data_IF_249393855424
#
_entry.id   IF_249393855424
#
_cell.length_a   1.000
_cell.length_b   1.000
_cell.length_c   1.000
_cell.angle_alpha   90.00
_cell.angle_beta   90.00
_cell.angle_gamma   90.00
#
_symmetry.space_group_name_H-M   'P 1'
#
loop_
_entity.id
_entity.type
_entity.pdbx_description
1 polymer ?
#
# COMPACT_ATOMS: atom_id res chain seq x y z
N UNK A 1 26.29 22.18 -14.64
CA UNK A 1 26.15 23.30 -13.75
C UNK A 1 24.48 23.31 -12.83
N UNK A 2 24.40 22.88 -11.50
CA UNK A 2 22.92 22.48 -10.96
C UNK A 2 22.30 24.18 -10.35
N UNK A 3 21.43 24.57 -10.51
CA UNK A 3 20.73 24.72 -9.24
C UNK A 3 18.54 24.39 -9.47
N UNK A 4 18.59 23.74 -8.71
CA UNK A 4 17.62 23.82 -7.06
C UNK A 4 16.45 24.48 -7.31
N UNK A 5 15.55 23.81 -8.36
CA UNK A 5 14.18 24.03 -7.59
C UNK A 5 14.09 23.94 -5.98
N UNK A 6 13.66 24.86 -5.53
CA UNK A 6 13.16 24.96 -4.05
C UNK A 6 12.07 24.25 -3.50
N UNK A 7 12.08 23.51 -2.76
CA UNK A 7 10.89 22.85 -2.09
C UNK A 7 10.53 23.45 -1.27
N UNK A 8 8.87 24.24 -1.58
CA UNK A 8 8.30 24.68 -0.94
C UNK A 8 7.09 23.77 -1.08
N UNK A 9 7.22 22.76 -0.28
CA UNK A 9 6.20 21.75 0.05
C UNK A 9 5.60 22.93 1.41
N UNK A 10 4.08 23.59 1.08
CA UNK A 10 3.83 24.24 2.52
C UNK A 10 3.27 23.64 3.67
N UNK A 11 3.72 24.00 4.60
CA UNK A 11 3.30 23.53 6.27
C UNK A 11 2.35 22.99 6.11
N UNK A 12 1.79 21.93 7.03
CA UNK A 12 0.92 21.60 6.47
C UNK A 12 0.59 21.49 8.56
N UNK A 13 0.42 23.09 8.92
CA UNK A 13 -0.48 23.57 10.22
C UNK A 13 -2.08 23.86 9.42
N UNK A 14 -3.07 22.86 10.21
CA UNK A 14 -4.25 22.88 9.86
C UNK A 14 -4.65 22.22 11.68
N UNK A 15 -4.71 23.20 12.24
CA UNK A 15 -5.26 23.23 13.82
C UNK A 15 -6.10 22.45 14.20
N UNK A 16 -6.91 21.50 13.16
CA UNK A 16 -8.12 21.27 13.26
C UNK A 16 -8.28 19.20 13.76
N UNK A 17 -6.83 18.31 13.54
CA UNK A 17 -7.05 17.36 13.78
C UNK A 17 -7.16 16.62 15.24
N UNK A 18 -8.82 15.68 14.97
CA UNK A 18 -9.16 15.16 15.98
C UNK A 18 -7.69 14.19 17.10
N UNK A 19 -8.09 14.69 17.96
CA UNK A 19 -6.95 14.19 19.21
C UNK A 19 -7.13 12.44 19.94
N UNK A 20 -8.56 11.85 19.46
CA UNK A 20 -8.34 10.83 19.91
C UNK A 20 -8.89 9.66 18.83
N UNK A 21 -8.44 8.24 18.90
CA UNK A 21 -8.74 7.10 18.03
C UNK A 21 -10.43 7.11 17.36
N UNK A 22 -11.42 7.38 18.20
CA UNK A 22 -12.67 7.76 17.73
C UNK A 22 -12.49 8.75 16.65
N UNK A 23 -12.22 9.98 16.87
CA UNK A 23 -12.53 11.19 16.41
C UNK A 23 -11.86 10.95 15.08
N UNK A 24 -10.05 9.98 15.41
CA UNK A 24 -9.72 10.14 14.06
C UNK A 24 -10.68 9.39 12.80
N UNK A 25 -11.22 8.31 13.43
CA UNK A 25 -12.17 7.43 12.45
C UNK A 25 -13.15 8.27 11.79
N UNK A 26 -13.86 8.88 13.23
CA UNK A 26 -15.15 9.52 12.15
C UNK A 26 -14.70 10.73 11.34
N UNK A 27 -13.63 11.21 11.47
CA UNK A 27 -13.26 12.21 10.96
C UNK A 27 -12.81 11.86 9.17
N UNK A 28 -12.24 10.47 8.87
CA UNK A 28 -11.58 9.83 7.68
C UNK A 28 -12.83 9.22 7.31
N UNK A 29 -13.71 8.46 8.08
CA UNK A 29 -14.78 8.12 7.62
C UNK A 29 -15.81 9.08 7.19
N UNK A 30 -15.88 10.38 7.10
CA UNK A 30 -16.59 10.83 6.99
C UNK A 30 -15.82 11.63 5.55
N UNK A 31 -14.70 11.99 5.36
CA UNK A 31 -14.02 12.95 4.38
C UNK A 31 -13.85 11.89 3.20
N UNK A 32 -13.84 10.52 3.00
CA UNK A 32 -14.11 9.53 2.72
C UNK A 32 -15.59 8.99 2.32
N UNK A 33 -16.56 10.02 2.84
CA UNK A 33 -18.16 10.01 2.48
C UNK A 33 -18.74 8.70 2.78
N UNK A 34 -18.62 7.85 3.24
CA UNK A 34 -18.36 6.95 3.69
C UNK A 34 -20.23 6.88 5.37
N UNK A 35 -21.41 6.45 4.76
CA UNK A 35 -22.05 6.02 5.50
C UNK A 35 -21.77 5.12 6.66
N UNK A 36 -21.79 5.55 8.63
CA UNK A 36 -21.29 4.46 9.11
C UNK A 36 -21.89 2.84 9.53
N UNK A 37 -22.75 2.48 8.72
CA UNK A 37 -23.54 1.57 8.62
C UNK A 37 -22.82 0.76 7.09
N UNK A 38 -22.33 1.37 6.01
CA UNK A 38 -21.49 0.46 5.07
C UNK A 38 -20.56 0.79 5.77
N UNK A 39 -19.99 1.71 6.24
CA UNK A 39 -18.22 0.77 6.94
C UNK A 39 -18.28 0.27 7.91
N UNK A 40 -19.40 -0.25 9.20
CA UNK A 40 -19.73 -1.39 9.78
C UNK A 40 -19.76 -2.62 8.90
N UNK A 41 -20.52 -2.72 7.95
CA UNK A 41 -20.70 -3.75 7.34
C UNK A 41 -19.61 -3.73 6.39
N UNK A 42 -19.07 -3.51 5.82
CA UNK A 42 -17.58 -3.46 5.26
C UNK A 42 -16.41 -3.92 5.97
N UNK A 43 -16.25 -3.80 6.94
CA UNK A 43 -15.12 -4.35 8.19
C UNK A 43 -15.72 -5.17 8.76
N UNK A 44 -17.12 -5.79 9.07
CA UNK A 44 -17.57 -6.85 9.39
C UNK A 44 -17.47 -6.89 10.75
N UNK A 45 -18.35 -5.94 11.44
CA UNK A 45 -18.85 -5.25 12.73
C UNK A 45 -20.14 -5.01 12.90
N UNK A 46 -20.30 -4.92 14.08
CA UNK A 46 -21.73 -4.14 14.16
C UNK A 46 -21.77 -2.22 14.30
N UNK A 47 -22.80 -2.06 13.72
CA UNK A 47 -23.04 -0.59 13.49
C UNK A 47 -23.24 0.04 15.16
N UNK A 48 -23.43 -0.55 16.02
CA UNK A 48 -23.57 0.07 17.06
C UNK A 48 -22.03 -0.09 18.12
N UNK A 49 -21.14 -0.98 17.70
CA UNK A 49 -19.77 -0.96 18.25
C UNK A 49 -18.60 -0.04 17.38
N UNK A 50 -19.47 0.51 16.16
CA UNK A 50 -18.19 1.75 15.75
C UNK A 50 -18.56 2.71 15.77
N UNK A 51 -19.99 2.85 16.13
CA UNK A 51 -20.62 3.79 16.96
C UNK A 51 -20.51 4.27 18.44
N UNK A 52 -19.85 3.58 19.05
CA UNK A 52 -19.21 3.58 20.47
C UNK A 52 -17.55 3.97 20.31
N UNK A 53 -17.65 3.36 19.03
CA UNK A 53 -15.44 3.89 19.06
C UNK A 53 -15.29 5.26 18.56
N UNK A 54 -16.44 5.46 17.61
CA UNK A 54 -16.30 6.72 16.90
C UNK A 54 -17.07 7.87 17.83
N UNK A 55 -17.04 7.65 18.69
CA UNK A 55 -17.45 8.69 20.52
C UNK A 55 -16.37 8.34 21.41
N UNK A 56 -15.49 7.66 21.18
CA UNK A 56 -14.58 7.51 22.42
C UNK A 56 -15.21 6.37 23.55
N UNK A 57 -15.95 5.33 22.94
CA UNK A 57 -16.73 4.85 24.30
C UNK A 57 -16.18 3.00 24.61
N UNK A 58 -15.36 3.05 23.44
CA UNK A 58 -14.88 1.74 23.15
C UNK A 58 -13.41 2.02 22.66
N UNK A 59 -12.03 1.40 22.72
CA UNK A 59 -11.16 1.24 21.76
C UNK A 59 -11.46 0.08 20.26
N UNK A 60 -10.69 0.30 19.49
CA UNK A 60 -11.05 -0.58 18.20
C UNK A 60 -10.65 -2.11 18.78
N UNK A 61 -10.89 -3.19 18.79
CA UNK A 61 -10.81 -4.40 18.89
C UNK A 61 -9.68 -4.59 17.56
N UNK A 62 -9.21 -5.75 17.59
CA UNK A 62 -7.77 -6.13 17.17
C UNK A 62 -8.61 -6.52 15.49
N UNK A 63 -9.75 -7.43 15.56
CA UNK A 63 -10.86 -7.94 14.20
C UNK A 63 -11.04 -6.32 13.85
N UNK A 64 -11.93 -5.34 14.23
CA UNK A 64 -11.80 -4.00 13.49
C UNK A 64 -10.70 -3.03 13.41
N UNK A 65 -9.63 -3.54 13.42
CA UNK A 65 -7.88 -2.74 13.07
C UNK A 65 -7.89 -3.48 11.76
N UNK A 66 -8.04 -4.98 11.99
CA UNK A 66 -7.83 -5.78 10.46
C UNK A 66 -8.36 -5.52 9.48
N UNK A 67 -9.90 -5.23 9.71
CA UNK A 67 -11.08 -5.29 9.20
C UNK A 67 -10.34 -3.93 8.09
N UNK A 68 -10.14 -2.50 9.09
CA UNK A 68 -10.10 -1.45 8.35
C UNK A 68 -9.04 -1.38 7.36
N UNK A 69 -7.66 -2.40 7.94
CA UNK A 69 -6.01 -2.40 7.51
C UNK A 69 -6.28 -3.13 6.00
N UNK A 70 -7.20 -4.13 6.02
CA UNK A 70 -7.48 -4.94 4.59
C UNK A 70 -8.76 -4.24 4.02
N UNK A 71 -9.72 -3.30 4.25
CA UNK A 71 -10.70 -3.34 3.46
C UNK A 71 -11.08 -2.12 3.14
N UNK A 72 -9.91 -1.36 4.21
CA UNK A 72 -10.06 0.30 3.49
C UNK A 72 -8.69 0.66 3.17
N UNK A 73 -8.70 2.17 2.62
CA UNK A 73 -7.10 2.77 2.88
C UNK A 73 -6.63 3.53 3.71
N UNK A 74 -7.45 3.62 5.09
CA UNK A 74 -7.07 4.10 6.02
C UNK A 74 -6.01 3.65 6.56
N UNK A 75 -4.95 4.64 7.16
CA UNK A 75 -3.32 3.70 7.68
C UNK A 75 -3.93 3.89 9.00
N UNK A 76 -3.77 2.82 9.22
CA UNK A 76 -3.66 2.56 11.23
C UNK A 76 -2.87 2.83 11.82
N UNK A 77 -2.12 3.35 11.50
CA UNK A 77 -0.31 3.97 12.41
C UNK A 77 -1.34 5.79 12.45
N UNK A 78 -1.60 6.52 11.99
CA UNK A 78 -2.47 7.89 12.22
C UNK A 78 -3.77 7.16 12.52
N UNK A 79 -4.23 6.59 12.40
CA UNK A 79 -5.09 5.79 13.19
C UNK A 79 -5.21 5.95 14.78
N UNK A 80 -4.10 5.25 14.66
CA UNK A 80 -3.99 4.80 15.98
C UNK A 80 -3.14 5.91 17.48
N UNK A 81 -2.06 6.67 16.59
CA UNK A 81 -0.88 8.00 17.10
C UNK A 81 -1.38 9.34 16.62
N UNK A 82 -1.82 9.30 15.32
CA UNK A 82 -2.09 10.81 15.14
C UNK A 82 -0.79 11.16 14.35
N UNK A 83 0.09 10.10 13.79
CA UNK A 83 1.06 10.25 12.89
C UNK A 83 1.22 10.02 11.67
N UNK A 84 2.12 10.44 11.02
CA UNK A 84 2.14 10.36 9.58
C UNK A 84 0.90 10.75 8.77
N UNK A 85 0.41 10.38 7.78
CA UNK A 85 -0.68 9.84 6.50
C UNK A 85 -1.55 9.92 6.80
N UNK A 86 -2.66 10.17 6.84
CA UNK A 86 -4.43 9.43 7.12
C UNK A 86 -4.40 8.58 6.02
N UNK A 87 -4.13 8.57 5.07
CA UNK A 87 -4.72 7.40 4.16
C UNK A 87 -3.43 6.38 3.62
N UNK A 88 -3.36 5.48 3.60
CA UNK A 88 -2.10 4.41 2.96
C UNK A 88 -1.76 4.63 1.44
N UNK A 89 -0.97 5.17 1.18
CA UNK A 89 -0.70 5.06 -0.41
C UNK A 89 -0.70 3.91 -0.70
N UNK A 90 -2.07 3.52 -2.00
CA UNK A 90 -2.21 2.05 -2.50
C UNK A 90 -1.30 1.74 -3.30
N UNK A 91 -0.21 2.39 -3.56
CA UNK A 91 0.48 2.40 -4.94
C UNK A 91 2.03 1.83 -4.67
N UNK A 92 2.07 0.35 -4.57
CA UNK A 92 3.33 -0.66 -5.13
C UNK A 92 3.40 -1.97 -4.99
N UNK A 93 2.86 -2.40 -3.54
CA UNK A 93 2.83 -3.80 -2.73
C UNK A 93 1.78 -4.93 -3.27
N UNK A 94 0.85 -4.11 -3.44
CA UNK A 94 -0.03 -5.39 -4.49
C UNK A 94 0.32 -6.09 -5.26
N UNK A 95 0.86 -5.13 -6.58
CA UNK A 95 1.27 -5.77 -7.96
C UNK A 95 2.46 -6.09 -7.63
N UNK A 96 3.50 -5.81 -6.70
CA UNK A 96 4.10 -6.44 -6.72
C UNK A 96 4.85 -7.87 -5.85
N UNK A 97 3.52 -7.87 -4.52
CA UNK A 97 3.41 -9.29 -4.05
C UNK A 97 2.80 -9.63 -5.05
N UNK A 98 2.03 -9.71 -6.03
CA UNK A 98 1.39 -10.64 -6.78
C UNK A 98 2.63 -11.23 -7.66
N UNK A 99 2.98 -10.36 -8.63
CA UNK A 99 4.35 -10.95 -9.25
C UNK A 99 4.89 -11.79 -8.62
N UNK A 100 5.52 -11.39 -7.35
CA UNK A 100 6.44 -11.56 -6.61
C UNK A 100 6.38 -13.39 -6.56
N UNK A 101 5.21 -13.38 -6.02
CA UNK A 101 4.31 -14.55 -5.88
C UNK A 101 4.29 -15.59 -7.14
N UNK A 102 3.67 -14.79 -8.16
CA UNK A 102 4.28 -15.86 -9.51
C UNK A 102 5.77 -16.07 -9.65
N UNK A 103 6.33 -15.57 -9.60
CA UNK A 103 7.65 -15.87 -9.76
C UNK A 103 8.27 -16.58 -8.58
N UNK A 104 8.12 -16.80 -7.60
CA UNK A 104 8.45 -18.09 -6.61
C UNK A 104 7.50 -19.15 -6.50
N UNK A 105 6.35 -19.24 -7.69
CA UNK A 105 5.59 -20.39 -8.06
C UNK A 105 6.78 -20.96 -9.01
N UNK A 106 7.20 -20.30 -9.98
CA UNK A 106 7.55 -20.55 -11.11
C UNK A 106 9.05 -21.09 -10.60
N UNK A 107 9.80 -20.62 -9.66
CA UNK A 107 11.04 -21.06 -9.11
C UNK A 107 11.05 -22.51 -8.71
N UNK A 108 9.79 -23.09 -8.71
CA UNK A 108 10.11 -24.16 -8.46
C UNK A 108 10.28 -25.11 -9.42
N UNK A 109 10.22 -25.13 -10.98
CA UNK A 109 10.76 -25.37 -11.67
C UNK A 109 12.32 -24.83 -12.19
N UNK A 110 13.29 -26.04 -11.60
CA UNK A 110 14.52 -26.15 -12.34
C UNK A 110 15.41 -25.76 -13.63
N UNK A 111 14.47 -25.53 -14.38
CA UNK A 111 14.78 -25.29 -15.74
C UNK A 111 14.82 -23.49 -16.02
N UNK A 112 13.68 -23.51 -15.32
CA UNK A 112 13.06 -21.82 -15.42
C UNK A 112 14.19 -21.01 -14.14
N UNK A 113 14.47 -21.71 -12.91
CA UNK A 113 15.55 -21.26 -11.82
C UNK A 113 16.81 -21.32 -12.38
N UNK A 114 17.59 -22.20 -13.30
CA UNK A 114 18.38 -22.38 -13.89
C UNK A 114 18.61 -21.20 -14.83
N UNK A 115 17.64 -20.51 -15.68
CA UNK A 115 17.79 -19.33 -16.81
C UNK A 115 17.39 -18.20 -16.18
N UNK A 116 16.18 -18.00 -15.08
CA UNK A 116 16.05 -16.62 -14.06
C UNK A 116 17.52 -16.43 -13.13
N UNK A 117 18.46 -17.36 -13.21
CA UNK A 117 19.91 -17.03 -12.26
C UNK A 117 20.81 -16.26 -13.15
N UNK A 118 21.13 -17.32 -15.01
CA UNK A 118 21.77 -16.60 -15.84
C UNK A 118 21.69 -15.51 -16.31
N UNK A 119 20.05 -15.23 -16.30
CA UNK A 119 19.44 -13.35 -16.36
C UNK A 119 19.58 -12.24 -15.60
N UNK A 120 19.40 -12.96 -14.30
CA UNK A 120 20.25 -12.06 -13.45
C UNK A 120 21.67 -11.79 -13.05
N UNK A 121 22.98 -12.52 -13.49
CA UNK A 121 24.25 -12.61 -13.20
C UNK A 121 24.62 -12.06 -14.63
N UNK A 122 23.48 -11.73 -15.76
CA UNK A 122 23.83 -11.04 -17.50
C UNK A 122 23.79 -9.60 -16.63
N UNK A 123 22.59 -9.34 -15.90
CA UNK A 123 22.45 -8.33 -15.95
C UNK A 123 23.35 -7.60 -15.04
N UNK A 124 23.42 -7.91 -13.69
CA UNK A 124 24.46 -7.33 -12.70
C UNK A 124 25.66 -7.05 -13.20
N UNK A 125 26.63 -8.43 -14.20
CA UNK A 125 27.70 -8.22 -14.38
C UNK A 125 28.33 -8.31 -16.23
N UNK A 126 26.84 -8.55 -16.72
CA UNK A 126 27.64 -8.40 -18.02
C UNK A 126 27.67 -7.35 -18.78
N UNK A 127 28.36 -7.16 -20.14
CA UNK A 127 28.74 -6.62 -21.12
C UNK A 127 27.39 -5.58 -21.57
N UNK A 128 27.48 -4.20 -21.92
CA UNK A 128 26.39 -3.17 -22.58
C UNK A 128 25.74 -4.25 -23.37
N UNK A 129 26.78 -4.90 -24.20
CA UNK A 129 26.35 -5.47 -25.06
C UNK A 129 25.00 -7.33 -25.15
N UNK A 130 25.76 -7.65 -24.42
CA UNK A 130 25.01 -8.68 -23.48
C UNK A 130 23.61 -8.46 -23.37
N UNK A 131 23.66 -7.35 -22.82
CA UNK A 131 22.31 -6.91 -22.04
C UNK A 131 21.15 -6.52 -23.21
N UNK A 132 21.91 -6.13 -24.24
CA UNK A 132 21.03 -5.23 -24.99
C UNK A 132 20.96 -6.78 -26.26
N UNK A 133 21.53 -7.97 -26.45
CA UNK A 133 20.73 -8.78 -26.70
C UNK A 133 19.79 -9.27 -26.15
N UNK A 134 20.25 -9.61 -24.40
CA UNK A 134 18.89 -9.95 -23.91
C UNK A 134 17.32 -8.88 -24.27
N UNK A 135 17.39 -7.70 -23.85
CA UNK A 135 16.36 -6.70 -24.26
C UNK A 135 15.55 -6.75 -25.76
N UNK A 136 16.67 -6.93 -26.38
CA UNK A 136 16.49 -7.18 -28.11
C UNK A 136 15.47 -8.72 -28.32
N UNK A 137 15.93 -9.63 -27.63
CA UNK A 137 15.18 -11.13 -27.65
C UNK A 137 13.73 -11.30 -27.12
N UNK A 138 13.67 -10.47 -26.11
CA UNK A 138 12.73 -9.98 -25.16
C UNK A 138 11.55 -8.93 -26.37
N UNK A 139 11.38 -7.95 -26.58
CA UNK A 139 10.87 -7.26 -27.51
C UNK A 139 10.38 -7.98 -28.70
N UNK A 140 11.07 -8.68 -29.13
CA UNK A 140 10.72 -9.35 -30.51
C UNK A 140 9.63 -10.57 -29.85
N UNK A 141 9.65 -11.25 -29.20
CA UNK A 141 8.81 -12.29 -28.33
C UNK A 141 7.18 -11.78 -27.66
N UNK A 142 6.87 -10.23 -27.58
CA UNK A 142 5.92 -9.51 -27.50
C UNK A 142 5.19 -9.50 -28.61
N UNK A 143 5.61 -9.34 -29.95
CA UNK A 143 5.30 -8.92 -30.92
C UNK A 143 4.71 -9.96 -31.38
N UNK A 144 4.72 -11.31 -31.38
CA UNK A 144 4.07 -12.24 -32.29
C UNK A 144 2.82 -12.72 -31.07
#
# INVERSE_FOLDING_TARGET
>A
MIEKIGNDIPGHEDSNQPKSVGGRLRYWRKLSSLRLVDLAATINVSQGSLSDLENDKSLPSATTLTGLCRKTDVNICWLLTGEGDMIKEKDAVDKDVSAFKEVVRLMSDNDFKRTVHRLVKIFERGTPTQKAQIKGFMAGVETD
#
